data_IF_740509324507
#
_entry.id   IF_740509324507
#
_cell.length_a   1.000
_cell.length_b   1.000
_cell.length_c   1.000
_cell.angle_alpha   90.00
_cell.angle_beta   90.00
_cell.angle_gamma   90.00
#
_symmetry.space_group_name_H-M   'P 1'
#
loop_
_entity.id
_entity.type
_entity.pdbx_description
1 polymer ?
#
# COMPACT_ATOMS: atom_id res chain seq x y z
N UNK A 1 12.33 0.14 1.64
CA UNK A 1 11.75 -0.07 0.59
C UNK A 1 10.16 0.00 1.29
N UNK A 2 9.47 0.72 1.10
CA UNK A 2 8.16 1.62 0.76
C UNK A 2 7.39 1.10 0.00
N UNK A 3 6.37 0.45 0.42
CA UNK A 3 4.99 -0.16 -1.01
C UNK A 3 4.29 0.46 -0.56
N UNK A 4 3.13 0.87 -1.47
CA UNK A 4 1.78 1.55 -1.08
C UNK A 4 0.90 -0.10 -1.93
N UNK A 5 -0.18 -0.65 -1.23
CA UNK A 5 -0.86 -1.15 -1.59
C UNK A 5 -2.41 -0.98 -1.57
N UNK A 6 -2.45 -0.61 -3.15
CA UNK A 6 -4.14 0.01 -3.51
C UNK A 6 -5.07 -1.22 -3.46
N UNK A 7 -5.96 -1.42 -2.57
CA UNK A 7 -6.70 -2.47 -2.94
C UNK A 7 -8.38 -2.52 -2.40
N UNK A 8 -9.22 -2.46 -3.02
CA UNK A 8 -10.78 -2.30 -2.39
C UNK A 8 -11.42 -3.50 -1.93
N UNK A 9 -10.82 -4.32 -1.79
CA UNK A 9 -10.94 -5.43 -0.59
C UNK A 9 -10.28 -5.29 0.94
N UNK A 10 -10.30 -4.95 2.18
CA UNK A 10 -9.63 -4.43 3.07
C UNK A 10 -9.24 -6.15 3.85
N UNK A 11 -10.01 -6.98 3.40
CA UNK A 11 -9.34 -8.45 4.36
C UNK A 11 -7.80 -8.67 3.01
N UNK A 12 -8.37 -8.74 1.72
CA UNK A 12 -7.20 -8.76 1.12
C UNK A 12 -6.30 -7.63 1.57
N UNK A 13 -6.49 -6.92 1.31
CA UNK A 13 -5.44 -5.70 1.40
C UNK A 13 -4.69 -5.89 2.88
N UNK A 14 -5.22 -6.09 3.85
CA UNK A 14 -3.96 -6.78 5.26
C UNK A 14 -3.73 -7.95 4.97
N UNK A 15 -4.52 -8.63 4.23
CA UNK A 15 -3.15 -10.00 4.24
C UNK A 15 -2.13 -9.69 3.51
N UNK A 16 -1.54 -8.80 2.31
CA UNK A 16 -0.81 -8.46 1.83
C UNK A 16 0.22 -7.85 2.15
N UNK A 17 -0.65 -6.50 3.38
CA UNK A 17 0.18 -5.82 3.71
C UNK A 17 0.62 -6.39 4.82
N UNK A 18 0.42 -7.44 5.86
CA UNK A 18 0.79 -8.01 6.86
C UNK A 18 1.85 -9.33 6.01
N UNK A 19 2.05 -9.73 5.21
CA UNK A 19 2.86 -10.22 4.53
C UNK A 19 4.12 -9.71 3.70
N UNK A 20 4.02 -8.77 3.81
CA UNK A 20 4.71 -7.48 3.19
C UNK A 20 5.98 -6.77 4.53
N UNK A 21 4.65 -6.44 5.36
CA UNK A 21 5.22 -5.98 6.97
C UNK A 21 5.92 -6.87 7.97
N UNK A 22 5.92 -8.07 7.02
CA UNK A 22 6.72 -9.74 7.91
C UNK A 22 8.09 -10.05 6.55
N UNK A 23 8.27 -9.25 5.84
CA UNK A 23 9.23 -9.25 4.75
C UNK A 23 10.17 -8.13 5.49
N UNK A 24 9.63 -7.17 6.84
CA UNK A 24 10.60 -5.90 6.94
C UNK A 24 10.04 -4.94 6.11
N UNK A 25 8.96 -4.92 5.12
CA UNK A 25 8.98 -3.73 4.20
C UNK A 25 8.07 -2.45 4.58
N UNK A 26 7.86 -1.35 4.75
CA UNK A 26 7.06 -0.35 5.48
C UNK A 26 6.32 -0.26 4.26
N UNK A 27 5.08 -0.36 4.63
CA UNK A 27 4.39 -1.09 3.50
C UNK A 27 2.44 0.08 4.42
N UNK A 28 2.15 0.57 3.19
CA UNK A 28 0.82 1.24 3.22
C UNK A 28 -0.18 1.11 2.59
N UNK A 29 -1.55 1.48 3.08
CA UNK A 29 -2.41 1.04 2.61
C UNK A 29 -3.66 1.67 2.10
N UNK A 30 -4.35 2.04 1.08
CA UNK A 30 -5.57 2.99 0.74
C UNK A 30 -6.63 1.94 0.17
N UNK A 31 -7.62 2.09 -0.03
CA UNK A 31 -8.71 1.22 -0.59
C UNK A 31 -9.80 2.11 -1.88
N UNK A 32 -8.83 3.62 -2.34
CA UNK A 32 -9.40 3.84 -3.22
C UNK A 32 -8.66 4.61 -4.12
N UNK A 33 -8.62 4.73 -5.56
CA UNK A 33 -7.14 5.36 -6.14
C UNK A 33 -7.48 7.06 -5.65
N UNK A 34 -8.48 7.50 -5.42
CA UNK A 34 -8.26 9.25 -4.77
C UNK A 34 -6.82 9.20 -3.83
N UNK A 35 -7.48 8.62 -2.46
CA UNK A 35 -6.24 8.40 -1.47
C UNK A 35 -4.83 7.94 -1.80
N UNK A 36 -4.65 6.79 -3.23
CA UNK A 36 -3.64 6.36 -3.33
C UNK A 36 -2.95 7.75 -4.15
N UNK A 37 -3.53 8.87 -4.92
CA UNK A 37 -2.85 9.79 -5.81
C UNK A 37 -2.43 10.85 -5.05
N UNK A 38 -3.64 10.88 -3.79
CA UNK A 38 -2.99 11.67 -2.76
C UNK A 38 -1.86 11.22 -1.93
N UNK A 39 -1.59 10.07 -1.47
CA UNK A 39 -0.09 9.56 -0.81
C UNK A 39 1.10 9.82 -2.12
N UNK A 40 0.49 9.58 -3.11
CA UNK A 40 1.96 9.64 -4.17
C UNK A 40 2.15 11.19 -3.91
N UNK A 41 1.38 12.35 -3.90
CA UNK A 41 2.04 13.20 -4.39
C UNK A 41 2.53 14.25 -3.16
N UNK A 42 2.14 13.34 -1.92
CA UNK A 42 3.39 13.49 -0.85
C UNK A 42 4.74 12.78 -0.85
N UNK A 43 4.39 12.04 -0.35
CA UNK A 43 5.37 10.10 -0.51
C UNK A 43 5.39 9.45 -1.65
N UNK A 44 7.04 9.09 -1.68
CA UNK A 44 7.67 8.35 -3.00
C UNK A 44 7.25 6.95 -2.26
N UNK A 45 7.00 6.16 -3.28
CA UNK A 45 6.96 4.82 -2.95
C UNK A 45 7.83 4.10 -3.89
N UNK A 46 8.45 2.66 -3.52
CA UNK A 46 9.27 2.55 -4.00
C UNK A 46 8.74 1.26 -5.08
N UNK A 47 7.85 0.82 -4.54
CA UNK A 47 6.26 0.45 -5.42
C UNK A 47 4.92 0.45 -5.16
N UNK A 48 4.47 0.55 -6.14
CA UNK A 48 2.74 0.38 -6.30
C UNK A 48 1.98 -1.06 -6.44
N UNK A 49 1.36 -1.27 -5.56
CA UNK A 49 0.16 -2.40 -5.86
C UNK A 49 -1.39 -2.13 -6.03
N UNK A 50 -1.80 -2.48 -7.04
CA UNK A 50 -3.13 -2.25 -7.45
C UNK A 50 -4.31 -3.45 -7.54
#
# INVERSE_FOLDING_TARGET
MHILVVEDEKALCDTIARSLRRLAYSVDCCYDGQSALDMLSIEKFDLVVL
#
